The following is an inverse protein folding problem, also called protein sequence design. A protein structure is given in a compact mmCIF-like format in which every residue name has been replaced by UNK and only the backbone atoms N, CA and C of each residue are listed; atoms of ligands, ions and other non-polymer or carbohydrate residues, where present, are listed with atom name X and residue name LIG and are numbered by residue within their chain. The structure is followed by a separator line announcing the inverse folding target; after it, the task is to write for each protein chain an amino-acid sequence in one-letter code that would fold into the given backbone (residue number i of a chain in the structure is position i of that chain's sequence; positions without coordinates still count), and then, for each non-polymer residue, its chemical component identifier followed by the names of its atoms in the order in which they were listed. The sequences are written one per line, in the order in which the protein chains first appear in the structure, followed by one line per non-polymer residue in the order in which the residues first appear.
data_IF_280696383504
#
_entry.id   IF_280696383504
#
_cell.length_a   1.000
_cell.length_b   1.000
_cell.length_c   1.000
_cell.angle_alpha   90.00
_cell.angle_beta   90.00
_cell.angle_gamma   90.00
#
_symmetry.space_group_name_H-M   'P 1'
#
loop_
_entity.id
_entity.type
_entity.pdbx_description
1 polymer ?
#
# COMPACT_ATOMS: atom_id res chain seq x y z
N UNK A 1 -32.02 -35.88 7.64
CA UNK A 1 -32.55 -34.35 7.68
C UNK A 1 -31.51 -33.31 7.82
N UNK A 2 -31.58 -32.02 7.57
CA UNK A 2 -30.89 -31.19 7.63
C UNK A 2 -30.33 -30.71 8.90
N UNK A 3 -29.37 -30.17 9.55
CA UNK A 3 -29.28 -30.36 10.69
C UNK A 3 -28.13 -28.35 10.61
N UNK A 4 -28.21 -27.93 11.99
CA UNK A 4 -27.56 -26.96 11.81
C UNK A 4 -26.69 -26.46 13.17
N UNK A 5 -25.34 -25.98 12.21
CA UNK A 5 -23.99 -25.96 12.88
C UNK A 5 -23.64 -24.28 13.09
N UNK A 6 -24.12 -23.89 14.42
CA UNK A 6 -24.87 -22.09 14.63
C UNK A 6 -23.39 -21.23 14.08
N UNK A 7 -22.22 -22.05 14.62
CA UNK A 7 -21.23 -21.21 14.51
C UNK A 7 -20.78 -21.13 12.75
N UNK A 8 -21.36 -21.69 12.00
CA UNK A 8 -20.94 -21.55 10.64
C UNK A 8 -22.36 -20.69 10.13
N UNK A 9 -23.13 -20.56 10.69
CA UNK A 9 -24.30 -19.75 10.24
C UNK A 9 -24.18 -18.52 10.13
N UNK A 10 -24.72 -18.21 8.45
CA UNK A 10 -24.05 -16.59 8.16
C UNK A 10 -25.04 -15.81 8.37
N UNK A 11 -26.37 -16.14 8.82
CA UNK A 11 -27.69 -15.23 8.94
C UNK A 11 -27.93 -14.82 7.52
N UNK A 12 -27.68 -15.28 6.23
CA UNK A 12 -28.14 -14.69 5.44
C UNK A 12 -29.24 -15.13 4.70
N UNK A 13 -30.11 -16.24 5.21
CA UNK A 13 -31.46 -16.18 4.84
C UNK A 13 -31.43 -17.31 3.43
N UNK A 14 -30.41 -17.45 2.81
CA UNK A 14 -30.67 -17.98 1.38
C UNK A 14 -31.26 -19.91 1.41
N UNK A 15 -30.96 -20.58 2.65
CA UNK A 15 -31.52 -21.74 2.92
C UNK A 15 -32.90 -21.31 2.97
N UNK A 16 -33.55 -20.33 3.69
CA UNK A 16 -35.08 -20.02 4.04
C UNK A 16 -36.08 -19.94 2.64
N UNK A 17 -35.19 -18.98 1.46
CA UNK A 17 -35.43 -18.92 0.17
C UNK A 17 -35.46 -20.23 -0.86
N UNK A 18 -34.60 -20.97 -0.32
CA UNK A 18 -34.85 -22.67 -0.82
C UNK A 18 -35.18 -23.65 -0.65
N UNK A 19 -35.67 -23.19 0.68
CA UNK A 19 -36.99 -24.15 1.58
C UNK A 19 -38.27 -24.59 0.78
N UNK A 20 -38.82 -25.18 0.26
CA UNK A 20 -40.01 -25.30 -0.77
C UNK A 20 -41.02 -25.53 0.62
N UNK A 21 -40.50 -26.06 2.00
CA UNK A 21 -41.61 -26.90 2.39
C UNK A 21 -41.84 -25.52 3.84
N UNK A 22 -41.19 -24.36 4.00
CA UNK A 22 -41.18 -23.71 4.73
C UNK A 22 -40.58 -23.99 6.20
N UNK A 23 -39.79 -24.91 6.24
CA UNK A 23 -38.73 -25.52 7.54
C UNK A 23 -37.88 -24.65 7.96
N UNK A 24 -37.36 -23.71 7.13
CA UNK A 24 -36.20 -22.89 8.03
C UNK A 24 -37.11 -21.66 8.02
N UNK A 25 -36.80 -20.54 9.16
CA UNK A 25 -37.34 -19.31 9.70
C UNK A 25 -36.18 -18.64 10.30
N UNK A 26 -35.98 -17.07 10.22
CA UNK A 26 -35.13 -16.47 10.64
C UNK A 26 -35.09 -16.47 11.92
N UNK A 27 -33.96 -16.79 12.95
CA UNK A 27 -34.08 -16.74 14.58
C UNK A 27 -33.94 -15.42 15.09
N UNK A 28 -34.19 -14.55 15.86
CA UNK A 28 -34.41 -14.10 17.35
C UNK A 28 -32.73 -13.98 18.14
N UNK A 29 -32.10 -14.99 18.26
CA UNK A 29 -30.84 -15.27 19.18
C UNK A 29 -29.97 -14.77 18.75
N UNK A 30 -28.78 -13.71 18.92
CA UNK A 30 -27.56 -13.72 18.55
C UNK A 30 -26.73 -14.50 18.65
N UNK A 31 -26.15 -15.51 17.75
CA UNK A 31 -25.08 -16.65 18.36
C UNK A 31 -23.44 -15.29 18.89
N UNK A 32 -23.38 -15.70 20.05
CA UNK A 32 -22.42 -14.72 20.97
C UNK A 32 -20.70 -15.27 20.18
N UNK A 33 -20.56 -16.15 19.74
CA UNK A 33 -18.99 -16.74 18.99
C UNK A 33 -19.19 -15.72 17.78
N UNK A 34 -20.51 -15.22 16.94
CA UNK A 34 -20.16 -15.21 15.58
C UNK A 34 -20.45 -14.03 15.12
N UNK A 35 -21.49 -13.20 16.29
CA UNK A 35 -22.36 -11.90 15.74
C UNK A 35 -23.35 -11.89 14.98
N UNK A 36 -23.83 -12.85 14.55
CA UNK A 36 -24.77 -13.55 13.91
C UNK A 36 -26.09 -13.86 14.35
N UNK A 37 -27.31 -13.66 13.61
CA UNK A 37 -28.50 -14.48 13.81
C UNK A 37 -28.67 -15.97 13.49
N UNK A 38 -28.50 -16.56 13.95
CA UNK A 38 -28.82 -18.22 12.84
C UNK A 38 -30.05 -18.93 12.57
N UNK A 39 -30.67 -19.46 11.55
CA UNK A 39 -31.83 -19.73 11.51
C UNK A 39 -32.39 -20.64 12.04
N UNK A 40 -33.35 -21.03 12.38
CA UNK A 40 -33.79 -21.44 13.08
C UNK A 40 -34.63 -22.77 12.20
N UNK A 41 -34.35 -24.40 12.63
CA UNK A 41 -35.74 -25.64 12.49
C UNK A 41 -36.39 -25.93 12.30
N UNK A 42 -37.55 -26.05 11.27
CA UNK A 42 -38.08 -26.79 12.17
C UNK A 42 -39.12 -27.97 11.13
N UNK A 43 -38.43 -28.91 11.36
CA UNK A 43 -38.46 -30.02 10.45
C UNK A 43 -39.88 -31.27 10.39
N UNK A 44 -41.01 -30.93 11.01
CA UNK A 44 -42.07 -31.43 10.82
C UNK A 44 -42.50 -31.64 9.85
N UNK A 45 -42.98 -30.86 8.67
CA UNK A 45 -42.56 -30.92 7.18
C UNK A 45 -41.83 -31.22 6.59
N UNK A 46 -40.55 -31.41 6.93
CA UNK A 46 -39.46 -31.29 5.66
C UNK A 46 -39.45 -33.29 5.42
N UNK A 47 -38.74 -32.72 3.82
CA UNK A 47 -39.01 -34.27 2.87
C UNK A 47 -38.14 -34.40 2.77
N UNK A 48 -36.68 -34.06 3.29
CA UNK A 48 -35.30 -33.92 3.28
C UNK A 48 -34.76 -33.95 1.58
N UNK A 49 -35.46 -32.97 0.99
CA UNK A 49 -34.78 -32.28 -0.43
C UNK A 49 -33.46 -31.96 -1.02
N UNK A 50 -32.58 -31.45 0.52
CA UNK A 50 -31.68 -31.32 0.38
C UNK A 50 -31.10 -29.83 -0.28
N UNK A 51 -32.00 -29.11 -0.82
CA UNK A 51 -31.86 -27.46 -1.17
C UNK A 51 -31.77 -27.10 -0.30
N UNK A 52 -31.40 -26.82 0.76
CA UNK A 52 -31.19 -26.50 1.62
C UNK A 52 -29.86 -25.89 2.14
N UNK A 53 -29.39 -27.16 2.05
CA UNK A 53 -28.02 -27.77 2.21
C UNK A 53 -27.28 -26.59 1.30
N UNK A 54 -27.21 -26.94 -0.02
CA UNK A 54 -26.84 -26.85 -1.15
C UNK A 54 -26.95 -25.20 -1.29
N UNK A 55 -27.70 -24.31 -1.08
CA UNK A 55 -27.72 -23.16 -0.89
C UNK A 55 -27.08 -22.46 0.51
N UNK A 56 -26.89 -23.16 1.06
CA UNK A 56 -25.64 -22.87 2.28
C UNK A 56 -23.94 -22.32 1.82
N UNK A 57 -23.78 -21.24 1.94
CA UNK A 57 -22.46 -20.89 1.13
C UNK A 57 -21.62 -21.65 2.66
N UNK A 58 -20.42 -21.79 2.26
CA UNK A 58 -18.88 -22.64 2.85
C UNK A 58 -18.94 -21.05 4.08
N UNK A 59 -18.49 -22.49 5.50
CA UNK A 59 -18.32 -23.41 5.42
C UNK A 59 -19.28 -24.35 6.04
N UNK A 60 -20.55 -24.24 5.09
CA UNK A 60 -21.70 -24.40 5.62
C UNK A 60 -22.36 -24.75 6.89
N UNK A 61 -23.32 -23.87 7.21
CA UNK A 61 -24.14 -23.79 8.28
C UNK A 61 -25.36 -24.70 8.61
N UNK A 62 -25.67 -25.82 7.05
CA UNK A 62 -26.36 -26.28 7.17
C UNK A 62 -25.90 -27.62 6.46
N UNK A 63 -26.07 -28.78 7.07
CA UNK A 63 -25.63 -30.04 6.64
C UNK A 63 -26.50 -31.25 7.02
N UNK A 64 -26.39 -32.24 6.18
CA UNK A 64 -26.87 -33.92 6.41
C UNK A 64 -26.37 -34.51 7.28
N UNK A 65 -27.37 -34.73 8.14
CA UNK A 65 -27.45 -35.36 9.27
C UNK A 65 -26.66 -36.97 9.16
N UNK A 66 -25.51 -36.81 10.25
CA UNK A 66 -24.93 -37.93 9.88
C UNK A 66 -23.37 -37.65 9.65
N UNK A 67 -23.22 -36.19 9.04
CA UNK A 67 -21.95 -35.63 8.50
C UNK A 67 -21.54 -35.16 9.90
N UNK A 68 -20.60 -35.96 10.18
CA UNK A 68 -19.27 -34.95 11.90
C UNK A 68 -18.99 -33.76 10.63
N UNK A 69 -18.97 -32.96 11.98
CA UNK A 69 -17.32 -31.93 11.53
C UNK A 69 -16.44 -32.27 11.57
N UNK A 70 -15.68 -32.50 9.97
CA UNK A 70 -14.62 -32.82 10.12
C UNK A 70 -13.44 -32.04 9.18
N UNK A 71 -13.50 -30.48 9.39
CA UNK A 71 -12.66 -29.80 9.37
C UNK A 71 -12.03 -28.88 11.11
N UNK A 72 -11.39 -29.95 11.38
CA UNK A 72 -10.49 -29.75 12.56
C UNK A 72 -9.71 -28.38 11.32
N UNK A 73 -9.40 -27.57 11.88
CA UNK A 73 -8.45 -26.75 11.83
C UNK A 73 -7.29 -27.53 12.59
N UNK A 74 -6.56 -28.07 11.88
CA UNK A 74 -5.25 -28.69 12.38
C UNK A 74 -4.21 -27.70 12.27
N UNK A 75 -3.46 -27.45 13.22
CA UNK A 75 -1.98 -27.07 13.54
C UNK A 75 -1.38 -26.98 12.41
N UNK A 76 -0.90 -26.02 11.07
CA UNK A 76 0.12 -26.42 10.38
C UNK A 76 1.25 -27.14 10.85
N UNK A 77 1.58 -27.11 11.88
CA UNK A 77 2.64 -27.62 13.31
C UNK A 77 2.50 -29.29 13.10
N UNK A 78 0.86 -29.65 12.64
CA UNK A 78 0.44 -31.20 13.31
C UNK A 78 0.99 -31.89 11.84
N UNK A 79 0.60 -31.01 10.41
CA UNK A 79 0.32 -31.53 9.62
C UNK A 79 1.75 -31.65 8.46
N UNK A 80 2.65 -30.34 8.97
CA UNK A 80 4.17 -30.06 8.65
C UNK A 80 5.49 -30.64 9.58
N UNK A 81 5.18 -30.82 10.53
CA UNK A 81 5.29 -30.93 11.70
C UNK A 81 5.97 -29.65 11.91
N UNK A 82 7.21 -29.13 13.57
CA UNK A 82 7.46 -28.08 13.40
C UNK A 82 8.79 -27.63 12.86
N UNK A 83 8.03 -26.63 12.18
CA UNK A 83 8.98 -25.90 11.12
C UNK A 83 10.06 -25.16 12.16
N UNK A 84 11.43 -25.53 12.31
CA UNK A 84 12.21 -24.98 13.85
C UNK A 84 12.09 -23.37 12.51
N UNK A 85 12.28 -22.43 13.29
CA UNK A 85 12.28 -20.91 13.29
C UNK A 85 13.69 -20.89 13.80
N UNK A 86 14.94 -20.68 12.97
CA UNK A 86 16.60 -20.35 13.43
C UNK A 86 16.73 -19.16 12.49
N UNK A 87 16.23 -18.32 12.19
CA UNK A 87 16.35 -17.03 11.97
C UNK A 87 17.20 -16.28 13.25
N UNK A 88 17.99 -15.14 12.76
CA UNK A 88 17.98 -14.25 13.95
C UNK A 88 17.69 -13.27 13.97
N UNK A 89 17.36 -12.65 14.99
CA UNK A 89 17.08 -11.03 15.07
C UNK A 89 17.37 -10.31 14.04
N UNK A 90 16.88 -9.70 13.06
CA UNK A 90 17.26 -8.77 11.91
C UNK A 90 18.48 -7.73 12.75
N UNK A 91 19.68 -7.49 12.26
CA UNK A 91 20.42 -6.08 12.98
C UNK A 91 20.46 -5.27 11.39
N UNK A 92 19.84 -4.05 11.80
CA UNK A 92 19.72 -3.18 10.82
C UNK A 92 21.08 -2.55 10.41
N UNK A 93 21.47 -2.87 8.93
CA UNK A 93 22.66 -1.67 8.35
C UNK A 93 22.26 -0.63 7.78
N UNK A 94 23.18 0.34 8.74
CA UNK A 94 22.92 1.45 8.81
C UNK A 94 23.21 2.32 7.25
N UNK A 95 22.36 3.49 7.07
CA UNK A 95 22.93 4.38 6.01
C UNK A 95 24.54 4.62 5.73
N UNK A 96 24.86 4.79 4.70
CA UNK A 96 26.39 5.61 4.36
C UNK A 96 26.00 6.51 3.52
N UNK A 97 27.31 7.47 3.85
CA UNK A 97 27.11 8.60 2.86
C UNK A 97 28.75 8.59 2.11
N UNK A 98 28.32 8.56 0.66
CA UNK A 98 29.53 8.94 0.27
C UNK A 98 29.90 10.64 -0.49
N UNK A 99 30.77 10.92 -0.43
CA UNK A 99 31.36 12.39 0.16
C UNK A 99 31.30 12.52 -2.10
N UNK A 100 30.57 13.71 -2.88
CA UNK A 100 30.59 13.86 -4.24
C UNK A 100 32.18 14.69 -4.07
N UNK A 101 32.78 15.20 -5.32
CA UNK A 101 33.34 16.17 -5.80
C UNK A 101 32.74 17.03 -5.77
N UNK A 102 33.29 18.60 -5.46
CA UNK A 102 32.18 19.88 -5.96
C UNK A 102 32.30 20.25 -7.19
N UNK A 103 31.30 20.36 -7.76
CA UNK A 103 30.72 20.64 -8.70
C UNK A 103 30.14 22.11 -9.07
N UNK A 104 30.39 22.39 -10.14
CA UNK A 104 29.47 23.70 -10.42
C UNK A 104 27.75 23.58 -10.38
N UNK A 105 27.17 24.42 -10.28
CA UNK A 105 25.20 24.73 -10.31
C UNK A 105 25.08 23.80 -11.28
N UNK A 106 23.88 23.84 -11.56
CA UNK A 106 23.22 22.84 -12.60
C UNK A 106 22.14 23.98 -12.69
N UNK A 107 21.52 24.13 -14.28
CA UNK A 107 20.32 24.79 -14.85
C UNK A 107 19.23 23.78 -15.11
N UNK A 108 18.42 22.96 -14.47
CA UNK A 108 17.67 22.32 -14.47
C UNK A 108 15.95 22.30 -14.48
N UNK A 109 15.39 21.59 -14.71
CA UNK A 109 13.81 21.74 -14.50
C UNK A 109 13.59 21.49 -13.05
N UNK A 110 12.38 21.83 -12.38
CA UNK A 110 12.20 21.80 -11.29
C UNK A 110 11.96 19.90 -10.83
N UNK A 111 11.10 19.12 -11.75
CA UNK A 111 11.00 17.65 -11.49
C UNK A 111 12.51 17.07 -11.94
N UNK A 112 13.31 17.49 -12.34
CA UNK A 112 14.69 16.88 -12.86
C UNK A 112 15.35 17.18 -11.25
N UNK A 113 15.14 18.57 -10.41
CA UNK A 113 16.09 18.90 -9.65
C UNK A 113 15.28 17.42 -8.68
N UNK A 114 13.99 17.53 -8.79
CA UNK A 114 13.36 16.55 -7.23
C UNK A 114 14.06 14.60 -7.70
N UNK A 115 13.98 14.65 -8.82
CA UNK A 115 14.88 13.56 -9.23
C UNK A 115 15.77 13.07 -9.36
N UNK A 116 16.72 14.12 -9.01
CA UNK A 116 18.24 14.10 -8.39
C UNK A 116 18.00 14.46 -7.14
N UNK A 117 17.46 15.04 -6.45
CA UNK A 117 17.45 14.91 -4.98
C UNK A 117 17.28 13.27 -4.55
N UNK A 118 16.18 12.64 -5.25
CA UNK A 118 16.01 11.42 -4.59
C UNK A 118 16.94 10.15 -4.68
N UNK A 119 17.97 10.67 -6.26
CA UNK A 119 18.88 9.67 -6.25
C UNK A 119 20.01 9.81 -5.47
N UNK A 120 20.35 11.01 -5.16
CA UNK A 120 21.52 11.50 -3.98
C UNK A 120 20.78 11.33 -2.52
N UNK A 121 19.56 11.21 -2.45
CA UNK A 121 18.63 10.56 -0.92
C UNK A 121 18.85 9.01 -1.15
N UNK A 122 19.57 7.98 -2.13
CA UNK A 122 19.28 7.08 -2.00
C UNK A 122 18.79 6.12 -2.44
N UNK A 123 17.16 6.95 -3.31
CA UNK A 123 16.70 5.94 -4.09
C UNK A 123 16.79 5.36 -5.41
N UNK A 124 16.37 3.83 -5.58
CA UNK A 124 16.44 2.88 -6.24
C UNK A 124 15.64 2.62 -6.96
N UNK A 125 14.38 2.31 -6.44
CA UNK A 125 13.29 2.27 -6.83
C UNK A 125 12.29 2.95 -7.25
N UNK A 126 11.86 3.19 -8.63
CA UNK A 126 10.67 4.26 -9.17
C UNK A 126 10.14 3.30 -9.80
N UNK A 127 8.68 3.73 -9.60
CA UNK A 127 7.18 2.79 -9.77
C UNK A 127 6.75 4.39 -10.31
N UNK A 128 5.76 4.50 -11.82
CA UNK A 128 5.10 5.21 -12.53
C UNK A 128 4.35 4.94 -13.07
N UNK A 129 3.06 5.79 -13.48
CA UNK A 129 2.64 5.79 -14.54
C UNK A 129 2.41 7.25 -15.12
N UNK A 130 2.57 7.53 -16.30
CA UNK A 130 2.67 8.78 -17.33
C UNK A 130 1.77 10.06 -17.14
N UNK A 131 1.91 10.72 -16.66
CA UNK A 131 0.56 11.98 -16.48
C UNK A 131 1.24 13.66 -15.93
N UNK A 132 0.95 13.91 -17.08
CA UNK A 132 1.31 15.77 -17.24
C UNK A 132 0.50 16.67 -16.21
N UNK A 133 1.57 17.40 -15.20
CA UNK A 133 3.24 17.96 -15.89
C UNK A 133 3.99 17.21 -14.85
N UNK A 134 3.91 15.99 -14.63
CA UNK A 134 5.29 14.91 -13.73
C UNK A 134 6.04 14.41 -14.33
N UNK A 135 5.84 13.75 -15.53
CA UNK A 135 6.28 12.74 -16.72
C UNK A 135 7.79 13.02 -16.86
N UNK A 136 8.29 14.33 -16.92
CA UNK A 136 9.50 14.42 -16.97
C UNK A 136 10.49 14.07 -16.16
N UNK A 137 10.06 14.26 -14.78
CA UNK A 137 11.12 13.64 -13.29
C UNK A 137 11.34 11.91 -13.49
N UNK A 138 10.13 11.94 -14.30
CA UNK A 138 9.53 10.19 -14.23
C UNK A 138 10.70 9.64 -15.31
N UNK A 139 10.60 10.20 -16.50
CA UNK A 139 11.52 9.94 -17.69
C UNK A 139 13.18 10.26 -17.79
N UNK A 140 13.52 10.94 -16.60
CA UNK A 140 15.21 11.27 -15.71
C UNK A 140 15.44 9.62 -15.26
N UNK A 141 13.95 9.35 -13.73
CA UNK A 141 14.61 8.68 -13.46
C UNK A 141 14.61 6.97 -14.20
N UNK A 142 14.04 7.27 -15.46
CA UNK A 142 13.89 6.25 -16.10
C UNK A 142 15.42 5.86 -16.62
N UNK A 143 15.83 6.72 -16.85
CA UNK A 143 17.38 6.62 -17.88
C UNK A 143 18.29 6.40 -16.79
N UNK A 144 17.90 7.00 -15.35
CA UNK A 144 19.43 7.30 -14.72
C UNK A 144 19.61 5.67 -13.69
N UNK A 145 18.15 5.12 -13.46
CA UNK A 145 18.23 3.72 -12.79
C UNK A 145 19.18 3.11 -13.28
N UNK A 146 18.64 2.56 -14.43
CA UNK A 146 19.45 0.95 -14.66
C UNK A 146 20.92 1.53 -15.06
N UNK A 147 21.79 2.89 -15.04
CA UNK A 147 22.79 3.12 -14.67
C UNK A 147 23.97 2.84 -13.14
N UNK A 148 22.68 2.98 -12.21
CA UNK A 148 22.93 3.33 -10.74
C UNK A 148 22.53 1.93 -10.04
N UNK A 149 22.34 1.02 -10.51
CA UNK A 149 21.62 -0.79 -10.47
C UNK A 149 20.48 -0.26 -9.18
N UNK A 150 19.75 0.20 -10.15
CA UNK A 150 18.49 0.40 -9.74
C UNK A 150 17.49 0.08 -10.65
N UNK A 151 16.05 0.37 -10.61
CA UNK A 151 14.84 -0.10 -10.77
C UNK A 151 13.99 0.62 -11.54
N UNK A 152 13.39 0.46 -12.32
CA UNK A 152 12.26 1.69 -13.05
C UNK A 152 10.79 0.89 -13.35
N UNK A 153 9.92 0.88 -13.15
CA UNK A 153 8.87 0.40 -13.87
C UNK A 153 7.93 1.44 -14.49
N UNK A 154 7.55 1.06 -15.53
CA UNK A 154 6.17 2.00 -16.16
C UNK A 154 5.27 1.14 -15.64
N UNK A 155 4.16 1.62 -14.40
CA UNK A 155 3.24 1.08 -14.00
C UNK A 155 2.05 0.69 -15.15
N UNK A 156 0.97 0.26 -14.89
CA UNK A 156 -0.14 0.07 -15.60
C UNK A 156 -1.46 1.51 -15.40
N UNK A 157 -1.19 1.47 -13.65
CA UNK A 157 -2.24 2.26 -13.45
C UNK A 157 -1.69 3.27 -12.31
N UNK A 158 -1.76 3.87 -11.81
CA UNK A 158 -1.35 4.67 -10.19
C UNK A 158 -1.66 4.09 -8.99
N UNK A 159 -2.56 3.21 -9.15
CA UNK A 159 -3.29 1.93 -8.27
C UNK A 159 -2.21 0.84 -8.19
N UNK A 160 -1.69 0.52 -9.21
CA UNK A 160 -0.62 -0.56 -9.38
C UNK A 160 0.74 -0.11 -8.60
N UNK A 161 1.26 1.54 -9.26
CA UNK A 161 2.55 1.93 -8.78
C UNK A 161 2.51 2.10 -7.31
N UNK A 162 1.16 2.36 -6.27
CA UNK A 162 1.36 2.48 -4.87
C UNK A 162 1.50 1.42 -4.43
N UNK A 163 1.16 0.08 -4.80
CA UNK A 163 1.42 -0.93 -4.11
C UNK A 163 2.62 -1.80 -4.93
N UNK A 164 3.02 -1.35 -5.71
CA UNK A 164 4.29 -1.89 -6.14
C UNK A 164 5.38 -0.82 -5.00
N UNK A 165 5.36 0.34 -4.45
CA UNK A 165 6.39 1.00 -3.68
C UNK A 165 5.67 0.43 -2.14
N UNK A 166 3.87 0.02 -2.01
CA UNK A 166 4.07 -0.92 -1.08
C UNK A 166 4.97 -2.17 -0.46
N UNK A 167 4.95 -3.23 -1.25
CA UNK A 167 6.11 -3.84 -1.53
C UNK A 167 7.89 -3.56 -1.39
N UNK A 168 8.08 -2.58 -2.40
CA UNK A 168 9.25 -2.35 -2.39
C UNK A 168 9.76 -1.35 -1.06
N UNK A 169 8.90 -0.45 -0.33
CA UNK A 169 9.02 0.00 1.20
C UNK A 169 9.00 -0.93 2.00
N UNK A 170 8.38 -1.93 2.07
CA UNK A 170 7.82 -3.16 2.94
C UNK A 170 9.35 -3.48 3.32
N UNK A 171 10.14 -4.15 1.84
CA UNK A 171 11.49 -4.76 1.35
C UNK A 171 12.40 -3.75 2.43
N UNK A 172 12.11 -2.59 2.69
CA UNK A 172 13.39 -1.47 3.45
C UNK A 172 13.98 -1.10 2.04
N UNK A 173 13.39 -0.83 0.95
CA UNK A 173 13.77 0.09 -0.14
C UNK A 173 13.74 1.25 0.08
N UNK A 174 14.58 2.14 -0.53
CA UNK A 174 13.81 3.42 -0.75
C UNK A 174 13.40 3.77 -2.19
N UNK A 175 12.39 3.83 -2.32
CA UNK A 175 11.03 4.28 -3.42
C UNK A 175 10.47 5.29 -3.58
N UNK A 176 9.43 5.45 -4.20
CA UNK A 176 9.25 6.35 -5.31
C UNK A 176 8.13 6.62 -6.08
N UNK A 177 7.36 7.00 -6.30
CA UNK A 177 7.15 8.06 -7.60
C UNK A 177 7.00 9.55 -8.06
N UNK A 178 6.33 9.62 -9.18
CA UNK A 178 6.29 10.93 -9.85
C UNK A 178 4.69 10.71 -10.26
N UNK A 179 3.56 11.92 -10.18
CA UNK A 179 2.54 11.68 -10.20
C UNK A 179 2.05 13.28 -10.36
N UNK A 180 0.57 13.38 -10.92
CA UNK A 180 -0.45 14.84 -10.62
C UNK A 180 -1.49 14.32 -10.07
N UNK A 181 -2.37 15.61 -9.85
CA UNK A 181 -3.40 15.63 -9.20
C UNK A 181 -4.66 14.40 -9.03
N UNK A 182 -4.79 13.95 -10.56
CA UNK A 182 -5.83 12.88 -10.74
C UNK A 182 -5.01 10.94 -10.03
N UNK A 183 -4.03 11.27 -10.53
CA UNK A 183 -3.28 9.86 -10.12
C UNK A 183 -2.46 9.98 -8.53
N UNK A 184 -2.59 11.24 -7.78
CA UNK A 184 -2.59 11.05 -6.05
C UNK A 184 -3.64 10.67 -5.91
N UNK A 185 -4.75 10.98 -6.36
CA UNK A 185 -6.22 10.87 -6.00
C UNK A 185 -6.57 9.29 -6.00
N UNK A 186 -6.27 8.66 -7.20
CA UNK A 186 -5.91 6.81 -7.80
C UNK A 186 -5.35 6.47 -6.64
N UNK A 187 -4.17 6.59 -5.82
CA UNK A 187 -3.50 6.31 -4.99
C UNK A 187 -3.59 6.03 -3.32
N UNK A 188 -4.69 7.05 -3.10
CA UNK A 188 -5.37 7.08 -1.85
C UNK A 188 -5.68 6.09 -1.23
N UNK A 189 -6.05 4.72 -1.46
CA UNK A 189 -6.26 3.79 -0.81
C UNK A 189 -4.75 3.14 -0.58
N UNK A 190 -4.22 3.13 -1.67
CA UNK A 190 -2.66 2.51 -0.68
C UNK A 190 -1.67 3.40 -0.06
N UNK A 191 -2.02 4.41 -0.40
CA UNK A 191 -1.15 5.21 1.00
C UNK A 191 -2.12 5.26 2.29
N UNK A 192 -3.26 4.99 2.22
CA UNK A 192 -3.90 4.67 3.98
C UNK A 192 -3.41 3.46 3.98
N UNK A 193 -2.95 1.94 3.21
CA UNK A 193 -2.13 1.29 3.39
C UNK A 193 -0.81 1.23 4.44
N UNK A 194 -0.58 1.91 3.18
CA UNK A 194 1.35 2.53 3.56
C UNK A 194 1.02 3.06 5.39
N UNK A 195 0.65 3.73 5.48
CA UNK A 195 0.22 4.51 6.62
C UNK A 195 0.10 3.78 7.78
N UNK A 196 -0.98 2.92 7.65
CA UNK A 196 -1.56 1.82 8.44
C UNK A 196 -0.71 0.62 8.68
N UNK A 197 0.69 0.68 8.08
CA UNK A 197 1.26 -0.85 8.19
C UNK A 197 2.79 0.21 8.26
N UNK A 198 3.02 1.22 8.54
CA UNK A 198 4.05 2.12 9.08
C UNK A 198 5.05 1.86 7.71
N UNK A 199 4.74 1.75 6.56
CA UNK A 199 5.65 1.45 5.55
C UNK A 199 5.90 2.68 5.13
N UNK A 200 7.70 3.10 4.67
CA UNK A 200 7.80 4.72 4.33
C UNK A 200 7.91 4.31 2.86
N UNK A 201 7.51 5.58 2.26
CA UNK A 201 7.82 5.73 0.75
C UNK A 201 7.30 7.59 0.43
N UNK A 202 8.09 7.68 -1.05
CA UNK A 202 7.93 9.08 -1.22
C UNK A 202 7.00 9.34 -2.37
N UNK A 203 6.26 10.28 -2.55
CA UNK A 203 5.12 10.69 -3.34
C UNK A 203 5.88 12.17 -3.81
N UNK A 204 6.06 12.41 -5.18
CA UNK A 204 5.84 13.56 -6.18
C UNK A 204 5.18 13.99 -6.62
N UNK A 205 4.48 14.64 -5.98
CA UNK A 205 2.64 15.26 -6.82
C UNK A 205 2.68 16.36 -7.21
N UNK A 206 2.90 16.24 -8.63
CA UNK A 206 3.12 18.34 -9.35
C UNK A 206 1.58 18.63 -9.57
N UNK A 207 1.01 19.17 -8.86
CA UNK A 207 -0.20 19.97 -8.75
C UNK A 207 -0.65 20.57 -10.06
N UNK A 208 -1.96 20.20 -10.61
CA UNK A 208 -2.05 20.95 -11.85
C UNK A 208 -3.99 21.32 -11.58
N UNK A 209 -4.43 22.00 -12.53
CA UNK A 209 -5.63 22.07 -12.29
C UNK A 209 -7.07 20.92 -11.97
N UNK A 210 -7.72 21.31 -11.25
CA UNK A 210 -8.74 20.40 -10.63
C UNK A 210 -10.24 21.20 -10.89
N UNK A 211 -11.14 20.38 -9.78
CA UNK A 211 -11.76 19.33 -9.40
C UNK A 211 -11.89 18.44 -10.73
N UNK A 212 -12.08 16.79 -10.65
CA UNK A 212 -12.08 15.56 -11.60
C UNK A 212 -10.65 15.77 -12.83
N UNK A 213 -10.82 15.50 -14.02
CA UNK A 213 -9.44 15.45 -14.68
C UNK A 213 -9.41 17.22 -14.65
N UNK A 214 -9.87 18.13 -14.59
CA UNK A 214 -9.50 19.38 -14.38
C UNK A 214 -8.82 19.65 -16.36
N UNK A 215 -7.78 20.54 -15.71
CA UNK A 215 -6.76 21.24 -17.28
C UNK A 215 -5.59 20.86 -16.46
N UNK A 216 -4.51 20.86 -17.68
CA UNK A 216 -3.02 20.77 -17.25
C UNK A 216 -2.09 21.85 -16.61
N UNK A 217 -2.84 23.35 -16.92
CA UNK A 217 -2.46 24.24 -16.03
C UNK A 217 -2.05 23.72 -14.47
N UNK A 218 -1.22 24.89 -14.12
CA UNK A 218 -0.79 24.96 -12.72
C UNK A 218 -1.79 25.16 -11.75
N UNK A 219 -1.73 24.53 -10.46
CA UNK A 219 -2.67 24.55 -9.20
C UNK A 219 -1.93 24.31 -7.87
N UNK A 220 -2.42 25.06 -7.08
CA UNK A 220 -2.31 24.89 -5.57
C UNK A 220 -3.52 24.23 -4.80
N UNK A 221 -4.18 23.50 -5.41
CA UNK A 221 -5.20 23.16 -4.69
C UNK A 221 -5.47 21.54 -3.81
N UNK A 222 -4.41 20.51 -4.32
CA UNK A 222 -4.00 19.63 -3.43
C UNK A 222 -3.92 19.71 -2.22
N UNK A 223 -3.68 20.75 -1.66
CA UNK A 223 -3.48 21.09 -0.18
C UNK A 223 -4.38 20.51 0.54
N UNK A 224 -5.34 20.47 0.79
CA UNK A 224 -6.26 20.00 1.55
C UNK A 224 -6.13 18.43 1.31
N UNK A 225 -6.17 17.85 -0.06
CA UNK A 225 -5.78 16.27 -0.23
C UNK A 225 -4.48 15.89 0.68
N UNK A 226 -3.42 16.63 0.26
CA UNK A 226 -2.16 16.08 0.68
C UNK A 226 -1.93 16.26 2.55
N UNK A 227 -3.16 16.73 2.77
CA UNK A 227 -3.10 17.32 4.57
C UNK A 227 -3.98 16.41 5.26
N UNK A 228 -5.18 16.79 4.96
CA UNK A 228 -6.29 15.72 5.45
C UNK A 228 -6.98 14.82 4.15
N UNK A 229 -6.61 14.51 3.93
CA UNK A 229 -7.57 13.46 2.48
C UNK A 229 -6.91 12.42 1.42
N UNK A 230 -5.87 11.50 2.53
CA UNK A 230 -4.77 10.50 2.49
C UNK A 230 -5.58 9.24 2.38
N UNK A 231 -6.61 9.11 2.37
CA UNK A 231 -7.57 7.67 2.51
C UNK A 231 -8.38 7.56 3.32
N UNK A 232 -9.06 6.18 3.87
CA UNK A 232 -9.76 6.83 4.92
C UNK A 232 -9.05 6.48 6.15
N UNK A 233 -10.02 6.92 7.30
CA UNK A 233 -9.43 6.64 8.48
C UNK A 233 -8.69 7.93 9.21
N UNK A 234 -8.35 7.66 10.43
CA UNK A 234 -7.37 8.95 11.28
C UNK A 234 -5.78 8.60 10.19
N UNK A 235 -5.71 9.09 8.87
CA UNK A 235 -4.52 9.53 7.91
C UNK A 235 -3.64 10.53 8.92
N UNK A 236 -2.10 10.24 8.95
CA UNK A 236 -1.11 11.37 8.49
C UNK A 236 -0.07 10.93 7.73
N UNK A 237 0.11 11.91 7.05
CA UNK A 237 1.72 11.74 6.48
C UNK A 237 2.43 13.33 6.32
N UNK A 238 3.74 13.34 6.18
CA UNK A 238 4.45 14.81 5.97
C UNK A 238 4.27 14.81 4.89
N UNK A 239 3.96 16.26 4.66
CA UNK A 239 3.78 17.25 3.45
C UNK A 239 4.93 18.46 3.51
N UNK A 240 5.52 17.87 2.29
CA UNK A 240 6.64 19.20 1.80
C UNK A 240 6.40 19.50 0.92
N UNK A 241 6.28 21.31 0.82
CA UNK A 241 6.13 21.70 -0.25
C UNK A 241 7.25 23.21 -0.89
N UNK A 242 7.99 22.64 -1.33
CA UNK A 242 9.22 23.23 -1.87
C UNK A 242 8.57 24.86 -2.86
N UNK A 243 9.29 25.73 -2.65
CA UNK A 243 9.06 26.88 -3.49
C UNK A 243 9.84 27.46 -4.31
N UNK A 244 11.29 26.45 -4.82
CA UNK A 244 12.30 26.74 -5.50
C UNK A 244 12.74 25.45 -6.44
N UNK A 245 13.49 25.30 -7.36
CA UNK A 245 14.14 23.91 -7.92
C UNK A 245 15.13 23.83 -6.89
N UNK A 246 15.68 24.62 -5.96
CA UNK A 246 16.79 24.23 -5.36
C UNK A 246 16.18 23.39 -4.21
N UNK A 247 14.92 23.92 -3.48
CA UNK A 247 13.85 22.68 -2.78
C UNK A 247 13.11 22.17 -3.22
N UNK A 248 12.99 21.61 -4.35
CA UNK A 248 12.58 20.81 -4.97
C UNK A 248 13.74 19.47 -4.79
N UNK A 249 14.84 19.85 -4.99
CA UNK A 249 16.16 19.04 -4.67
C UNK A 249 16.59 18.53 -3.26
N UNK A 250 16.62 19.58 -2.49
CA UNK A 250 16.57 19.65 -0.78
C UNK A 250 15.42 18.82 -0.18
N UNK A 251 14.36 19.06 -0.16
CA UNK A 251 13.22 18.53 0.13
C UNK A 251 13.23 17.23 -0.65
N UNK A 252 13.19 17.15 -1.70
CA UNK A 252 12.77 15.46 -1.51
C UNK A 252 14.34 14.45 -1.26
N UNK A 253 15.28 14.80 -0.85
CA UNK A 253 16.39 14.29 -0.58
C UNK A 253 15.98 13.99 1.02
N UNK A 254 15.38 15.20 2.08
CA UNK A 254 15.08 15.28 2.91
C UNK A 254 13.69 14.16 3.13
N UNK A 255 13.21 14.30 2.38
CA UNK A 255 11.74 13.22 2.60
C UNK A 255 12.13 11.42 2.70
N UNK A 256 12.98 11.36 2.17
CA UNK A 256 13.47 9.71 2.29
C UNK A 256 13.69 9.76 3.71
N UNK A 257 14.41 11.06 4.58
CA UNK A 257 15.35 10.72 5.60
C UNK A 257 13.85 10.76 6.68
N UNK A 258 12.74 11.26 6.36
CA UNK A 258 12.02 12.04 7.42
C UNK A 258 11.29 10.46 7.37
N UNK A 259 10.54 10.02 5.97
CA UNK A 259 9.88 8.55 5.60
C UNK A 259 10.05 7.70 6.34
N UNK A 260 11.37 7.24 6.37
CA UNK A 260 12.34 6.22 6.93
C UNK A 260 12.47 6.55 8.40
N UNK A 261 12.64 7.58 8.86
CA UNK A 261 12.83 8.16 10.62
C UNK A 261 11.63 7.71 10.79
N UNK A 262 10.45 8.28 10.33
CA UNK A 262 8.93 8.16 10.88
C UNK A 262 8.01 7.24 10.50
N UNK A 263 8.81 6.02 9.75
CA UNK A 263 7.83 5.05 9.07
C UNK A 263 6.73 5.21 8.75
N UNK A 264 6.99 6.46 7.72
CA UNK A 264 5.71 6.94 6.98
C UNK A 264 5.63 7.62 5.65
N UNK A 265 4.69 7.39 5.24
CA UNK A 265 5.27 8.48 3.66
C UNK A 265 5.05 9.76 3.93
N UNK A 266 5.97 10.54 2.73
CA UNK A 266 5.97 11.60 2.34
C UNK A 266 5.49 12.36 1.57
N UNK A 267 4.77 13.14 1.48
CA UNK A 267 4.51 14.30 -0.04
C UNK A 267 5.44 14.95 -0.27
N UNK A 268 5.73 15.25 -1.72
CA UNK A 268 6.33 16.75 -1.68
C UNK A 268 5.53 16.92 -2.48
N UNK A 269 5.23 18.35 -2.82
CA UNK A 269 4.32 18.52 -3.36
C UNK A 269 4.28 20.09 -3.64
N UNK A 270 4.30 19.96 -5.10
CA UNK A 270 4.79 20.96 -5.72
C UNK A 270 3.63 21.45 -6.95
N UNK A 271 3.78 22.59 -7.76
CA UNK A 271 2.89 22.93 -8.93
C UNK A 271 3.35 22.86 -10.42
N UNK A 272 2.72 22.86 -11.38
CA UNK A 272 3.07 22.65 -12.20
C UNK A 272 3.97 23.68 -12.69
N UNK A 273 3.65 25.25 -12.47
CA UNK A 273 5.04 26.04 -12.57
C UNK A 273 6.29 25.63 -12.06
N UNK A 274 6.32 25.17 -10.76
CA UNK A 274 7.54 24.97 -9.84
C UNK A 274 7.92 23.86 -11.05
N UNK A 275 7.16 22.67 -11.30
CA UNK A 275 8.00 21.30 -11.68
C UNK A 275 8.65 21.85 -13.20
N UNK A 276 7.98 22.68 -13.82
CA UNK A 276 8.65 22.97 -15.26
C UNK A 276 9.56 24.52 -15.51
N UNK A 277 9.32 24.68 -14.04
CA UNK A 277 10.75 26.14 -14.07
C UNK A 277 11.95 25.30 -13.85
N UNK A 278 12.58 26.23 -15.32
CA UNK A 278 14.18 25.85 -14.91
C UNK A 278 14.80 26.87 -13.75
N UNK A 279 15.88 26.61 -12.81
CA UNK A 279 15.97 27.31 -12.15
C UNK A 279 17.98 26.85 -11.58
N UNK A 280 18.29 27.51 -11.23
CA UNK A 280 19.78 27.20 -10.70
C UNK A 280 20.02 26.29 -9.57
N UNK A 281 20.54 25.04 -9.04
CA UNK A 281 20.50 23.75 -8.38
C UNK A 281 22.12 23.38 -8.51
N UNK A 282 22.24 23.50 -6.75
CA UNK A 282 23.45 23.58 -6.61
C UNK A 282 23.25 21.98 -5.90
N UNK A 283 24.02 21.29 -6.43
CA UNK A 283 24.82 19.76 -5.49
C UNK A 283 24.95 19.67 -4.46
N UNK A 284 24.42 18.87 -3.47
CA UNK A 284 25.41 18.53 -2.17
C UNK A 284 26.19 17.71 -2.22
N UNK A 285 27.19 18.10 -1.22
CA UNK A 285 29.09 17.31 -1.09
C UNK A 285 28.79 15.98 -0.42
N UNK A 286 27.42 15.46 -0.74
CA UNK A 286 27.64 14.21 -0.05
C UNK A 286 26.07 13.69 -0.58
N UNK A 287 26.06 11.82 -1.14
CA UNK A 287 25.14 11.38 -1.34
C UNK A 287 25.21 10.21 -0.56
N UNK A 288 23.51 9.94 -0.18
CA UNK A 288 23.29 8.80 1.01
C UNK A 288 23.38 7.08 -0.28
N UNK A 289 23.77 6.31 1.01
CA UNK A 289 23.72 4.86 0.31
C UNK A 289 22.52 4.18 1.52
N UNK A 290 21.64 3.95 0.83
CA UNK A 290 20.69 3.12 1.76
C UNK A 290 21.43 1.92 2.17
N UNK A 291 20.66 1.73 3.69
CA UNK A 291 20.42 0.42 4.60
C UNK A 291 20.17 -0.18 4.02
N UNK A 292 19.61 -1.14 5.31
CA UNK A 292 18.43 -2.25 5.32
C UNK A 292 18.20 -1.95 6.82
N UNK A 293 16.84 -1.46 6.99
CA UNK A 293 16.29 -1.17 8.18
C UNK A 293 16.16 -2.77 8.88
N UNK A 294 16.04 -2.92 10.48
CA UNK A 294 15.35 -4.13 10.95
C UNK A 294 14.43 -4.94 10.73
N UNK A 295 13.24 -3.82 10.80
CA UNK A 295 12.10 -4.24 10.41
C UNK A 295 11.48 -4.61 8.37
N UNK A 296 12.74 -4.36 7.96
CA UNK A 296 12.46 -4.70 6.41
C UNK A 296 11.79 -5.93 6.70
N UNK A 297 11.08 -6.53 5.58
CA UNK A 297 11.07 -7.82 5.01
C UNK A 297 11.85 -8.17 4.15
N UNK A 298 13.20 -8.29 3.95
CA UNK A 298 14.09 -7.79 2.86
C UNK A 298 14.03 -9.30 1.76
N UNK A 299 13.33 -10.14 2.50
CA UNK A 299 13.57 -11.72 1.81
C UNK A 299 14.77 -12.45 2.02
N UNK A 300 15.71 -12.42 2.68
CA UNK A 300 16.80 -13.12 3.25
C UNK A 300 16.33 -14.01 4.79
N UNK A 301 17.16 -15.17 5.18
CA UNK A 301 17.32 -15.60 6.21
C UNK A 301 17.03 -15.02 7.29
N UNK A 302 17.65 -13.78 7.72
CA UNK A 302 17.92 -12.81 9.12
C UNK A 302 16.32 -12.10 9.12
N UNK A 303 15.96 -11.61 8.12
CA UNK A 303 14.89 -11.27 8.03
C UNK A 303 13.42 -11.98 7.82
N UNK A 304 13.40 -13.02 8.05
CA UNK A 304 12.21 -14.33 7.52
C UNK A 304 11.34 -13.89 8.33
N UNK A 305 11.23 -13.27 9.39
CA UNK A 305 10.68 -13.87 10.76
C UNK A 305 9.90 -11.62 10.82
N UNK A 306 10.36 -10.94 9.99
CA UNK A 306 9.42 -9.46 9.74
C UNK A 306 8.39 -9.72 9.50
N UNK A 307 6.86 -9.02 9.71
CA UNK A 307 6.10 -9.18 9.25
C UNK A 307 5.48 -7.82 9.69
N UNK A 308 5.18 -7.23 7.97
CA UNK A 308 4.44 -6.02 8.14
C UNK A 308 2.39 -6.28 7.23
N UNK A 309 2.00 -5.46 8.35
CA UNK A 309 0.69 -5.83 8.38
C UNK A 309 0.39 -4.57 8.73
N UNK A 310 -1.17 -3.93 8.23
CA UNK A 310 -2.13 -2.81 8.10
C UNK A 310 -3.19 -3.13 9.27
#
# INVERSE_FOLDING_TARGET
MPFLVPEYCKGCGRCITSCTKGCITPGTEINPLTGLVPVVLDLTDCNACELCIDACPEPFGLRPEGEQAAFELRDPAELGGPRPYDAPVPEPLPDTTLALPGRAPLVVKGTYASALGAVLGGCRHVYGYPITPSTEGAELMAKLQPMLDGVFVQAVSEVATVNMMYGAGGAGKRCMTFTSSPGFSLMLEGISYLIGAEVPAVFVNIMRGGPGLGNIAPAQADIKLACRGLGHGNTHAIVLAPATPQEMLDLTMLSFDLAFRYRNPVVVLGDGYLGQMTGKVRLPDHMVVPGIPEWAVYGDHSHRGNLICS
#
